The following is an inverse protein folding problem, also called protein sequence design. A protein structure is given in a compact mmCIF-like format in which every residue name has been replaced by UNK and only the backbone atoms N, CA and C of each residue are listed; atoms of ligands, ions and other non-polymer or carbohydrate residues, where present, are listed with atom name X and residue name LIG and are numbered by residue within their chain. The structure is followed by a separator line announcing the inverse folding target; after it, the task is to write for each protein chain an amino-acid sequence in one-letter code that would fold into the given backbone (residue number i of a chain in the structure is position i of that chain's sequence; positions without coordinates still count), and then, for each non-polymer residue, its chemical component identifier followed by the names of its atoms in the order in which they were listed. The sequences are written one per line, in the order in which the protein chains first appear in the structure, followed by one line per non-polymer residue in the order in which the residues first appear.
data_IF_465901315993
#
_entry.id   IF_465901315993
#
_cell.length_a   1.000
_cell.length_b   1.000
_cell.length_c   1.000
_cell.angle_alpha   90.00
_cell.angle_beta   90.00
_cell.angle_gamma   90.00
#
_symmetry.space_group_name_H-M   'P 1'
#
loop_
_entity.id
_entity.type
_entity.pdbx_description
1 polymer ?
#
# COMPACT_ATOMS: atom_id res chain seq x y z
N UNK A 1 42.71 -3.60 -12.59
CA UNK A 1 41.93 -2.74 -12.32
C UNK A 1 42.01 -1.62 -12.92
N UNK A 2 41.00 -1.17 -13.90
CA UNK A 2 41.23 0.28 -14.35
C UNK A 2 40.78 1.08 -13.50
N UNK A 3 42.27 2.46 -13.49
CA UNK A 3 42.16 3.65 -12.62
C UNK A 3 40.73 4.62 -12.71
N UNK A 4 39.90 4.28 -13.81
CA UNK A 4 38.59 4.29 -13.57
C UNK A 4 37.55 3.97 -12.40
N UNK A 5 37.30 2.27 -12.49
CA UNK A 5 36.81 1.44 -11.54
C UNK A 5 37.57 2.41 -9.89
N UNK A 6 38.63 2.47 -10.30
CA UNK A 6 38.93 2.80 -8.34
C UNK A 6 38.51 3.93 -7.87
N UNK A 7 38.22 5.07 -8.74
CA UNK A 7 37.93 6.18 -8.76
C UNK A 7 36.62 6.29 -8.26
N UNK A 8 35.53 5.88 -9.35
CA UNK A 8 34.28 5.54 -9.12
C UNK A 8 33.93 4.49 -7.84
N UNK A 9 34.77 3.82 -7.24
CA UNK A 9 34.30 2.85 -6.11
C UNK A 9 34.40 4.16 -4.62
N UNK A 10 35.63 4.37 -4.79
CA UNK A 10 36.29 5.66 -3.57
C UNK A 10 35.01 6.63 -3.82
N UNK A 11 34.65 7.37 -4.61
CA UNK A 11 33.68 8.37 -4.71
C UNK A 11 32.41 7.45 -4.37
N UNK A 12 31.89 6.53 -4.79
CA UNK A 12 30.91 5.82 -3.99
C UNK A 12 30.75 5.70 -2.54
N UNK A 13 31.89 5.26 -2.15
CA UNK A 13 32.49 5.36 -0.36
C UNK A 13 32.25 6.81 0.44
N UNK A 14 32.65 7.53 -0.37
CA UNK A 14 33.41 8.35 0.54
C UNK A 14 33.50 9.98 0.44
N UNK A 15 32.94 10.13 -1.10
CA UNK A 15 32.63 11.72 -1.82
C UNK A 15 31.51 12.45 -0.75
N UNK A 16 32.21 13.34 -0.59
CA UNK A 16 31.22 14.63 0.62
C UNK A 16 29.40 14.38 -0.22
N UNK A 17 30.11 14.47 -1.77
CA UNK A 17 28.67 14.89 -2.51
C UNK A 17 27.77 13.99 -2.88
N UNK A 18 26.58 13.95 -2.28
CA UNK A 18 25.71 12.69 -2.23
C UNK A 18 25.45 12.55 -4.22
N UNK A 19 25.58 13.61 -4.66
CA UNK A 19 25.15 13.62 -6.34
C UNK A 19 26.15 12.65 -7.19
N UNK A 20 27.58 13.04 -6.51
CA UNK A 20 28.68 12.14 -7.16
C UNK A 20 28.32 11.06 -6.68
N UNK A 21 28.38 10.51 -5.50
CA UNK A 21 28.04 9.39 -4.67
C UNK A 21 27.20 8.66 -5.76
N UNK A 22 25.99 9.26 -5.84
CA UNK A 22 24.81 8.63 -6.54
C UNK A 22 25.56 8.30 -7.80
N UNK A 23 25.95 9.19 -8.43
CA UNK A 23 26.54 8.64 -9.68
C UNK A 23 27.23 7.76 -10.42
N UNK A 24 28.40 7.69 -9.10
CA UNK A 24 29.30 6.81 -8.75
C UNK A 24 28.90 5.28 -8.80
N UNK A 25 27.97 5.27 -7.74
CA UNK A 25 26.83 4.14 -7.95
C UNK A 25 26.03 3.47 -9.35
N UNK A 26 25.57 4.66 -9.55
CA UNK A 26 25.14 4.26 -11.01
C UNK A 26 25.97 3.51 -12.26
N UNK A 27 27.54 4.40 -12.37
CA UNK A 27 27.88 3.79 -13.52
C UNK A 27 28.63 2.45 -12.50
N UNK A 28 29.09 2.35 -11.90
CA UNK A 28 29.21 0.91 -11.36
C UNK A 28 28.44 -0.37 -11.20
N UNK A 29 27.27 0.04 -10.92
CA UNK A 29 26.04 -1.15 -11.38
C UNK A 29 26.54 -1.45 -13.17
N UNK A 30 25.72 0.01 -13.49
CA UNK A 30 25.32 -0.34 -15.21
C UNK A 30 26.36 -1.17 -15.43
N UNK A 31 28.18 -0.96 -15.36
CA UNK A 31 29.41 -1.22 -16.55
C UNK A 31 29.81 -2.38 -15.86
N UNK A 32 28.89 -3.00 -14.35
CA UNK A 32 29.54 -4.17 -13.61
C UNK A 32 28.36 -5.15 -13.17
N UNK A 33 27.70 -5.40 -14.15
CA UNK A 33 26.17 -6.14 -13.22
C UNK A 33 26.22 -7.37 -12.89
N UNK A 34 27.06 -8.23 -13.00
CA UNK A 34 27.46 -9.53 -12.77
C UNK A 34 28.07 -9.26 -11.86
N UNK A 35 29.07 -8.22 -11.37
CA UNK A 35 30.53 -8.92 -10.67
C UNK A 35 30.18 -8.19 -9.07
N UNK A 36 30.43 -9.53 -8.11
CA UNK A 36 30.12 -9.54 -6.53
C UNK A 36 30.92 -8.28 -6.12
N UNK A 37 31.87 -7.47 -6.79
CA UNK A 37 32.29 -6.29 -5.86
C UNK A 37 31.27 -4.75 -6.18
N UNK A 38 30.52 -5.18 -7.21
CA UNK A 38 29.52 -3.81 -7.51
C UNK A 38 28.70 -4.00 -6.61
N UNK A 39 27.89 -5.39 -6.66
CA UNK A 39 26.92 -5.95 -5.48
C UNK A 39 27.24 -5.28 -4.18
N UNK A 40 28.22 -5.64 -3.41
CA UNK A 40 28.66 -5.34 -2.15
C UNK A 40 28.80 -4.08 -1.94
N UNK A 41 29.30 -3.38 -3.20
CA UNK A 41 29.08 -1.43 -2.85
C UNK A 41 28.04 -0.71 -2.62
N UNK A 42 27.16 -1.40 -3.46
CA UNK A 42 25.74 -0.95 -3.53
C UNK A 42 25.32 -1.23 -2.23
N UNK A 43 25.38 -2.37 -1.20
CA UNK A 43 24.70 -3.07 -0.70
C UNK A 43 25.09 -2.36 1.19
N UNK A 44 26.80 -1.97 0.78
CA UNK A 44 27.16 -0.86 1.63
C UNK A 44 26.44 0.39 1.70
N UNK A 45 26.65 1.42 0.49
CA UNK A 45 25.91 2.52 0.24
C UNK A 45 24.56 2.15 0.24
N UNK A 46 23.70 1.19 0.74
CA UNK A 46 22.05 1.21 0.88
C UNK A 46 22.08 0.83 2.27
N UNK A 47 22.94 0.55 3.31
CA UNK A 47 22.97 0.27 4.46
C UNK A 47 23.37 1.62 5.16
N UNK A 48 24.85 2.42 4.90
CA UNK A 48 25.31 3.24 5.66
C UNK A 48 25.40 4.46 4.93
N UNK A 49 24.79 4.84 3.73
CA UNK A 49 24.58 6.26 3.51
C UNK A 49 23.39 6.98 3.94
N UNK A 50 23.77 7.94 4.24
CA UNK A 50 22.69 9.04 5.18
C UNK A 50 22.05 9.94 4.47
N UNK A 51 21.91 9.84 2.80
CA UNK A 51 21.63 10.77 1.95
C UNK A 51 20.56 9.71 1.47
N UNK A 52 19.12 9.94 1.73
CA UNK A 52 18.33 8.41 1.18
C UNK A 52 18.38 9.06 -0.54
N UNK A 53 18.53 9.70 -1.03
CA UNK A 53 18.67 9.66 -2.76
C UNK A 53 19.57 9.01 -3.12
N UNK A 54 21.04 8.77 -2.35
CA UNK A 54 21.76 7.69 -2.79
C UNK A 54 21.27 6.64 -2.80
N UNK A 55 21.07 5.79 -1.38
CA UNK A 55 19.79 4.66 -1.11
C UNK A 55 18.76 4.92 -2.10
N UNK A 56 17.74 5.79 -2.68
CA UNK A 56 16.94 5.34 -3.63
C UNK A 56 18.19 5.17 -4.96
N UNK A 57 18.78 5.83 -5.37
CA UNK A 57 19.96 4.95 -6.80
C UNK A 57 20.37 3.78 -6.45
N UNK A 58 20.62 3.24 -5.26
CA UNK A 58 20.79 1.66 -5.19
C UNK A 58 19.58 1.18 -5.14
N UNK A 59 18.81 1.47 -5.24
CA UNK A 59 17.60 0.82 -5.17
C UNK A 59 16.72 0.60 -6.68
N UNK A 60 16.46 2.11 -7.48
CA UNK A 60 16.64 1.89 -8.91
C UNK A 60 18.04 0.87 -9.44
N UNK A 61 19.27 0.73 -9.23
CA UNK A 61 19.78 -0.05 -9.62
C UNK A 61 19.51 -1.50 -9.77
N UNK A 62 19.35 -1.90 -8.53
CA UNK A 62 18.67 -3.05 -7.75
C UNK A 62 17.53 -3.84 -9.33
N UNK A 63 16.84 -3.03 -8.95
CA UNK A 63 15.56 -3.06 -10.11
C UNK A 63 15.95 -3.49 -11.04
N UNK A 64 16.86 -2.66 -12.15
CA UNK A 64 17.52 -2.85 -13.28
C UNK A 64 18.14 -3.98 -13.69
N UNK A 65 18.98 -4.21 -13.20
CA UNK A 65 20.07 -5.61 -13.00
C UNK A 65 20.18 -6.63 -12.27
N UNK A 66 19.15 -6.62 -11.05
CA UNK A 66 19.74 -7.75 -9.94
C UNK A 66 18.20 -8.25 -9.46
N UNK A 67 17.36 -7.99 -9.90
CA UNK A 67 16.08 -8.77 -9.67
C UNK A 67 16.21 -10.39 -8.96
N UNK A 68 16.83 -11.24 -9.72
CA UNK A 68 16.88 -12.29 -9.60
C UNK A 68 18.03 -13.28 -8.70
N UNK A 69 18.78 -12.05 -8.17
CA UNK A 69 20.02 -12.08 -7.29
C UNK A 69 19.22 -12.35 -5.33
N UNK A 70 19.35 -13.12 -4.92
CA UNK A 70 18.80 -13.76 -3.35
C UNK A 70 18.90 -12.44 -2.36
N UNK A 71 20.43 -12.25 -2.45
CA UNK A 71 20.40 -10.68 -1.60
C UNK A 71 19.54 -9.39 -1.88
N UNK A 72 19.15 -8.94 -3.38
CA UNK A 72 18.01 -8.17 -3.61
C UNK A 72 17.03 -8.07 -2.74
N UNK A 73 16.36 -8.67 -2.50
CA UNK A 73 15.50 -9.06 -2.18
C UNK A 73 15.39 -8.86 -0.40
N UNK A 74 16.67 -9.35 0.00
CA UNK A 74 16.69 -9.37 1.32
C UNK A 74 17.09 -7.87 1.82
N UNK A 75 17.55 -7.06 0.67
CA UNK A 75 17.92 -5.79 1.15
C UNK A 75 16.59 -5.01 1.23
N UNK A 76 15.89 -5.02 0.26
CA UNK A 76 14.85 -4.36 0.45
C UNK A 76 13.34 -4.54 1.33
N UNK A 77 13.54 -5.72 2.03
CA UNK A 77 12.79 -6.21 3.31
C UNK A 77 13.59 -5.39 4.52
N UNK A 78 14.77 -5.31 4.62
CA UNK A 78 15.75 -4.50 5.64
C UNK A 78 15.33 -3.08 5.50
N UNK A 79 14.99 -2.43 4.09
CA UNK A 79 14.77 -1.23 3.91
C UNK A 79 13.52 -1.06 4.39
N UNK A 80 12.50 -1.62 3.81
CA UNK A 80 11.06 -1.32 3.61
C UNK A 80 10.29 -1.46 5.31
N UNK A 81 11.57 -2.31 5.89
CA UNK A 81 11.13 -1.98 7.66
C UNK A 81 11.48 -1.35 8.46
N UNK A 82 13.10 -0.61 7.90
CA UNK A 82 14.01 0.05 8.74
C UNK A 82 14.35 1.47 8.30
N UNK A 83 14.54 1.44 7.22
CA UNK A 83 14.96 2.74 6.67
C UNK A 83 14.32 4.12 7.16
N UNK A 84 15.11 5.12 7.20
CA UNK A 84 14.81 6.33 8.51
C UNK A 84 13.76 7.03 7.41
N UNK A 85 14.30 7.24 6.14
CA UNK A 85 12.81 7.69 5.18
C UNK A 85 11.97 7.31 4.96
N UNK A 86 11.12 7.81 5.18
CA UNK A 86 9.45 7.24 4.38
C UNK A 86 9.15 6.90 3.41
N UNK A 87 9.37 7.98 2.66
CA UNK A 87 9.74 8.25 0.98
C UNK A 87 10.17 7.07 0.52
N UNK A 88 11.40 6.37 0.94
CA UNK A 88 12.09 5.47 0.24
C UNK A 88 11.64 4.28 0.66
N UNK A 89 10.89 4.07 2.05
CA UNK A 89 10.23 2.76 2.45
C UNK A 89 9.09 2.67 1.81
N UNK A 90 8.55 3.65 0.81
CA UNK A 90 7.33 3.94 0.07
C UNK A 90 7.57 2.98 -0.56
N UNK A 91 8.60 3.46 -2.01
CA UNK A 91 9.09 3.46 -2.60
C UNK A 91 9.61 1.42 -2.67
N UNK A 92 10.42 1.82 -1.67
CA UNK A 92 10.87 0.33 -1.41
C UNK A 92 9.68 -1.28 -1.38
N UNK A 93 8.70 -0.74 -1.06
CA UNK A 93 7.53 -1.53 -1.28
C UNK A 93 6.57 -1.84 -2.78
N UNK A 94 6.23 -0.27 -2.91
CA UNK A 94 6.32 -0.42 -4.71
C UNK A 94 6.71 -1.30 -5.47
N UNK A 95 8.54 -1.23 -5.42
CA UNK A 95 9.44 -2.29 -6.43
C UNK A 95 9.12 -2.96 -5.51
N UNK A 96 8.85 -3.73 -4.31
CA UNK A 96 8.96 -4.87 -3.98
C UNK A 96 7.60 -5.74 -4.90
N UNK A 97 6.59 -4.93 -5.34
CA UNK A 97 5.35 -5.58 -5.63
C UNK A 97 5.96 -5.39 -7.11
N UNK A 98 6.36 -4.82 -7.78
CA UNK A 98 6.25 -4.29 -9.80
C UNK A 98 7.53 -5.58 -9.95
N UNK A 99 8.37 -6.04 -8.92
CA UNK A 99 10.06 -6.86 -9.77
C UNK A 99 9.87 -7.62 -9.05
N UNK A 100 9.01 -8.40 -7.47
CA UNK A 100 9.18 -9.41 -6.88
C UNK A 100 8.08 -9.66 -6.26
N UNK A 101 7.01 -9.94 -7.49
CA UNK A 101 5.74 -10.13 -7.30
C UNK A 101 5.46 -11.96 -7.21
N UNK A 102 6.49 -12.59 -8.17
CA UNK A 102 6.67 -13.24 -7.95
C UNK A 102 7.30 -14.06 -6.85
N UNK A 103 8.11 -13.57 -5.98
CA UNK A 103 8.63 -14.39 -5.07
C UNK A 103 8.46 -14.74 -4.40
N UNK A 104 8.07 -16.19 -3.69
CA UNK A 104 7.37 -16.73 -2.63
C UNK A 104 7.29 -16.08 -1.32
N UNK A 105 8.57 -15.04 -0.86
CA UNK A 105 8.39 -14.98 0.52
C UNK A 105 7.96 -13.16 0.29
N UNK A 106 7.70 -12.73 -1.03
CA UNK A 106 7.37 -10.91 -1.06
C UNK A 106 5.93 -10.75 -0.21
N UNK A 107 4.48 -11.73 -0.64
CA UNK A 107 3.54 -11.74 -0.28
C UNK A 107 3.23 -12.31 1.26
N UNK A 108 3.83 -13.25 2.38
CA UNK A 108 4.23 -12.85 3.30
C UNK A 108 4.26 -12.45 4.08
N UNK A 109 5.75 -10.98 3.53
CA UNK A 109 6.50 -10.01 3.94
C UNK A 109 5.23 -9.00 4.03
N UNK A 110 4.58 -8.85 2.73
CA UNK A 110 3.28 -7.40 2.85
C UNK A 110 2.50 -8.29 3.34
N UNK A 111 1.96 -9.08 3.87
CA UNK A 111 0.71 -9.68 4.93
C UNK A 111 1.37 -9.43 6.07
N UNK A 112 2.24 -9.40 6.83
CA UNK A 112 3.06 -9.25 7.58
C UNK A 112 2.95 -7.64 8.24
N UNK A 113 3.44 -7.20 7.35
CA UNK A 113 3.12 -5.25 7.56
C UNK A 113 2.23 -5.03 7.07
N UNK A 114 1.02 -5.32 6.21
CA UNK A 114 -0.13 -4.64 6.46
C UNK A 114 -1.30 -5.21 7.80
N UNK A 115 -0.79 -5.90 8.78
CA UNK A 115 -1.03 -6.78 9.85
C UNK A 115 -0.49 -5.65 11.00
N UNK A 116 0.65 -5.39 11.01
CA UNK A 116 1.33 -5.37 12.16
C UNK A 116 2.57 -4.53 12.77
N UNK A 117 2.71 -3.87 11.37
CA UNK A 117 3.79 -2.83 11.30
C UNK A 117 3.43 -1.77 11.85
N UNK A 118 4.06 -0.76 13.00
CA UNK A 118 4.18 -0.10 13.60
C UNK A 118 3.37 1.21 12.98
N UNK A 119 4.14 1.74 11.51
CA UNK A 119 4.25 2.46 10.78
C UNK A 119 2.18 2.35 10.22
N UNK A 120 1.62 3.44 10.41
CA UNK A 120 0.19 3.06 9.83
C UNK A 120 0.08 3.44 8.78
N UNK A 121 1.39 4.29 8.05
CA UNK A 121 1.43 4.87 6.43
C UNK A 121 1.60 3.62 5.75
N UNK A 122 2.73 2.98 6.24
CA UNK A 122 3.66 1.98 5.84
C UNK A 122 2.20 0.38 5.36
N UNK A 123 1.32 0.49 6.47
CA UNK A 123 0.41 -0.42 6.75
C UNK A 123 -0.78 0.00 5.71
N UNK A 124 -1.11 1.11 5.13
CA UNK A 124 -1.72 1.76 4.10
C UNK A 124 -1.27 1.38 2.82
N UNK A 125 -0.55 2.02 2.49
CA UNK A 125 0.61 1.90 1.39
C UNK A 125 0.53 0.10 1.20
N UNK A 126 0.92 -0.62 1.97
CA UNK A 126 0.92 -2.79 1.91
C UNK A 126 -0.91 -2.46 1.52
N UNK A 127 -1.27 -2.49 2.30
CA UNK A 127 -2.92 -3.11 1.85
C UNK A 127 -3.38 -2.33 0.37
N UNK A 128 -2.90 -1.28 0.33
CA UNK A 128 -3.21 -0.40 -1.09
C UNK A 128 -2.61 -1.17 -1.91
N UNK A 129 -1.10 -1.79 -2.01
CA UNK A 129 -0.44 -2.16 -2.90
C UNK A 129 -1.30 -3.86 -2.78
N UNK A 130 -1.20 -4.17 -1.81
CA UNK A 130 -1.51 -5.77 -1.99
C UNK A 130 -3.15 -5.85 -2.79
N UNK A 131 -4.06 -5.03 -2.37
CA UNK A 131 -5.08 -5.07 -3.17
C UNK A 131 -5.28 -5.05 -5.05
N UNK A 132 -4.15 -3.85 -5.38
CA UNK A 132 -3.64 -3.79 -6.70
C UNK A 132 -2.96 -4.69 -7.33
N UNK A 133 -2.07 -5.78 -6.80
CA UNK A 133 -1.20 -6.46 -7.38
C UNK A 133 -1.86 -8.22 -7.03
N UNK A 134 -2.65 -8.55 -5.80
CA UNK A 134 -2.95 -9.79 -5.61
C UNK A 134 -4.73 -9.69 -5.50
N UNK A 135 -5.48 -8.59 -6.00
CA UNK A 135 -6.84 -8.73 -6.33
C UNK A 135 -7.66 -10.58 -6.14
N UNK A 136 -7.10 -11.61 -6.75
CA UNK A 136 -7.33 -12.52 -7.04
C UNK A 136 -7.02 -13.33 -5.82
N UNK A 137 -6.16 -13.11 -5.00
CA UNK A 137 -5.21 -13.75 -4.03
C UNK A 137 -7.02 -14.05 -2.72
N UNK A 138 -6.89 -15.43 -2.48
CA UNK A 138 -8.36 -15.15 -1.55
C UNK A 138 -7.82 -14.75 -0.05
N UNK A 139 -6.67 -14.27 -0.06
CA UNK A 139 -6.40 -13.35 1.52
C UNK A 139 -6.44 -11.77 1.57
N UNK A 140 -6.81 -11.56 0.30
CA UNK A 140 -6.95 -10.23 0.45
C UNK A 140 -8.40 -9.64 0.83
N UNK A 141 -9.54 -10.19 0.22
CA UNK A 141 -10.64 -10.08 0.84
C UNK A 141 -11.26 -10.31 2.07
N UNK A 142 -10.14 -11.12 3.20
CA UNK A 142 -10.59 -10.80 4.59
C UNK A 142 -9.65 -10.25 5.25
N UNK A 143 -8.93 -9.78 4.42
CA UNK A 143 -7.32 -8.73 4.42
C UNK A 143 -8.17 -7.13 4.88
N UNK A 144 -8.95 -6.96 3.35
CA UNK A 144 -9.30 -5.43 3.42
C UNK A 144 -10.61 -5.49 4.91
N UNK A 145 -11.60 -6.81 4.84
CA UNK A 145 -12.63 -6.48 5.62
C UNK A 145 -12.16 -6.08 6.96
N UNK A 146 -10.89 -6.94 7.20
CA UNK A 146 -10.11 -6.83 8.81
C UNK A 146 -9.63 -5.04 8.86
N UNK A 147 -9.90 -4.36 7.61
CA UNK A 147 -9.25 -2.85 7.92
C UNK A 147 -10.05 -1.72 6.87
N UNK A 148 -11.42 -2.27 6.77
CA UNK A 148 -12.05 -1.35 6.00
C UNK A 148 -12.92 -0.77 7.37
N UNK A 149 -12.84 -0.76 9.03
CA UNK A 149 -12.86 0.05 9.86
C UNK A 149 -12.50 1.14 9.91
N UNK A 150 -11.10 1.01 9.55
CA UNK A 150 -9.90 2.36 9.67
C UNK A 150 -9.13 3.08 8.60
N UNK A 151 -9.70 2.21 7.50
CA UNK A 151 -8.80 2.84 5.63
C UNK A 151 -10.09 2.88 4.35
N UNK A 152 -10.33 3.84 4.57
CA UNK A 152 -11.25 4.40 3.65
C UNK A 152 -10.81 3.34 2.16
N UNK A 153 -10.32 3.46 1.36
CA UNK A 153 -9.80 2.50 0.34
C UNK A 153 -9.61 1.13 1.02
N UNK A 154 -9.51 0.49 1.87
CA UNK A 154 -9.82 -1.04 1.98
C UNK A 154 -11.35 -0.86 2.33
N UNK A 155 -12.25 0.02 2.27
CA UNK A 155 -13.58 -0.40 2.54
C UNK A 155 -14.10 -0.48 0.73
N UNK A 156 -13.65 0.61 0.51
CA UNK A 156 -13.87 0.95 -1.31
C UNK A 156 -13.63 -0.52 -2.30
N UNK A 157 -12.16 -0.96 -2.02
CA UNK A 157 -11.89 -2.53 -2.50
C UNK A 157 -12.72 -3.65 -2.28
N UNK A 158 -12.55 -3.69 -0.68
CA UNK A 158 -13.53 -5.01 -0.15
C UNK A 158 -15.15 -4.76 -1.26
N UNK A 159 -16.23 -3.31 -1.29
CA UNK A 159 -17.05 -3.51 -2.09
C UNK A 159 -17.35 -3.65 -3.32
N UNK A 160 -15.78 -3.26 -3.59
CA UNK A 160 -15.92 -3.72 -5.51
C UNK A 160 -15.64 -5.13 -5.81
N UNK A 161 -14.50 -5.82 -4.90
CA UNK A 161 -13.98 -6.59 -5.22
C UNK A 161 -15.00 -7.89 -4.48
N UNK A 162 -15.75 -7.67 -3.81
CA UNK A 162 -16.08 -8.69 -2.77
C UNK A 162 -17.54 -8.93 -3.04
N UNK A 163 -18.26 -8.52 -4.52
CA UNK A 163 -19.70 -8.69 -4.94
C UNK A 163 -20.11 -10.41 -4.58
N UNK A 164 -19.11 -10.96 -5.21
CA UNK A 164 -19.58 -12.62 -5.33
C UNK A 164 -19.59 -12.82 -3.54
N UNK A 165 -19.04 -12.52 -3.33
CA UNK A 165 -19.20 -12.83 -1.52
C UNK A 165 -20.34 -12.51 -0.74
N UNK A 166 -20.51 -14.22 -0.24
CA UNK A 166 -22.07 -13.83 0.33
C UNK A 166 -22.36 -13.04 1.75
N UNK A 167 -21.11 -12.78 2.15
CA UNK A 167 -21.12 -12.53 3.27
C UNK A 167 -20.97 -10.71 3.03
N UNK A 168 -21.19 -10.31 2.20
CA UNK A 168 -20.60 -8.93 1.64
C UNK A 168 -21.99 -7.72 2.05
N UNK A 169 -23.09 -8.63 1.68
CA UNK A 169 -24.14 -8.00 1.83
C UNK A 169 -24.67 -7.47 3.70
N UNK A 170 -24.21 -8.58 4.18
CA UNK A 170 -24.61 -8.73 5.66
C UNK A 170 -23.33 -7.50 6.43
N UNK A 171 -22.01 -7.57 5.90
CA UNK A 171 -20.71 -6.88 6.35
C UNK A 171 -21.64 -5.03 5.86
N UNK A 172 -21.96 -4.90 4.81
CA UNK A 172 -22.38 -3.66 4.72
C UNK A 172 -23.84 -3.36 5.29
N UNK A 173 -24.82 -4.23 5.23
CA UNK A 173 -25.50 -4.11 6.50
C UNK A 173 -25.55 -3.27 7.96
N UNK A 174 -24.57 -4.21 8.57
CA UNK A 174 -24.17 -4.31 9.63
C UNK A 174 -22.98 -2.94 10.12
N UNK A 175 -22.45 -2.31 8.92
CA UNK A 175 -21.62 -1.26 8.93
C UNK A 175 -22.22 0.24 8.77
N UNK A 176 -23.86 -0.05 8.05
CA UNK A 176 -24.75 1.20 7.72
C UNK A 176 -25.40 1.04 8.70
N UNK A 177 -25.59 0.35 9.99
CA UNK A 177 -26.52 0.22 11.00
C UNK A 177 -25.87 0.67 12.33
N UNK A 178 -24.17 0.11 12.43
CA UNK A 178 -23.29 0.39 14.09
C UNK A 178 -22.27 0.81 13.75
N UNK A 179 -21.68 1.31 12.58
CA UNK A 179 -20.40 1.85 12.62
C UNK A 179 -20.89 3.32 13.40
N UNK A 180 -20.03 3.65 14.80
CA UNK A 180 -19.92 4.37 15.54
C UNK A 180 -19.25 5.59 14.73
N UNK A 181 -20.37 6.89 15.05
CA UNK A 181 -20.17 8.49 13.78
C UNK A 181 -20.28 9.47 14.55
N UNK A 182 -19.50 10.41 15.02
CA UNK A 182 -20.00 11.64 14.98
C UNK A 182 -19.47 13.08 14.22
N UNK A 183 -19.85 13.92 13.94
CA UNK A 183 -19.29 14.22 12.76
C UNK A 183 -18.76 15.87 13.50
N UNK A 184 -17.22 15.77 13.26
CA UNK A 184 -16.32 16.29 13.83
C UNK A 184 -16.68 17.87 12.44
N UNK A 185 -16.72 18.05 11.04
CA UNK A 185 -16.53 18.53 10.03
C UNK A 185 -17.20 18.44 9.33
N UNK A 186 -17.49 19.17 7.86
CA UNK A 186 -18.09 19.32 7.09
C UNK A 186 -17.46 17.71 5.85
N UNK A 187 -15.67 17.74 5.42
CA UNK A 187 -15.34 16.85 4.76
C UNK A 187 -15.13 15.38 5.67
N UNK A 188 -15.87 15.43 6.78
CA UNK A 188 -14.95 14.02 8.06
C UNK A 188 -16.34 12.73 6.91
N UNK A 189 -15.63 12.11 6.73
CA UNK A 189 -16.37 10.80 5.93
C UNK A 189 -17.21 9.86 6.88
N UNK A 190 -18.69 9.91 7.01
CA UNK A 190 -19.50 8.66 7.57
C UNK A 190 -19.12 7.35 6.83
N UNK A 191 -18.61 6.66 7.83
CA UNK A 191 -18.63 5.04 7.29
C UNK A 191 -19.94 4.35 7.13
N UNK A 192 -20.99 4.40 7.76
CA UNK A 192 -22.83 4.46 7.62
C UNK A 192 -23.31 4.68 6.32
N UNK A 193 -22.79 6.15 5.95
CA UNK A 193 -23.12 6.57 4.56
C UNK A 193 -22.22 6.27 3.41
N UNK A 194 -21.17 5.44 3.88
CA UNK A 194 -20.32 4.98 2.70
C UNK A 194 -20.86 3.56 2.47
N UNK A 195 -21.03 2.72 3.85
CA UNK A 195 -21.55 1.06 3.64
C UNK A 195 -23.09 1.67 2.78
N UNK A 196 -24.36 2.39 3.06
CA UNK A 196 -25.23 2.43 2.66
C UNK A 196 -25.05 3.28 0.89
N UNK A 197 -23.73 3.82 0.63
CA UNK A 197 -23.94 4.11 -0.68
C UNK A 197 -23.43 2.85 -1.55
N UNK A 198 -22.59 1.87 -0.98
CA UNK A 198 -21.88 0.78 -1.62
C UNK A 198 -23.50 -0.43 -1.84
N UNK A 199 -24.68 -0.25 -0.83
CA UNK A 199 -25.47 -0.63 -0.93
C UNK A 199 -26.12 -0.69 -2.43
N UNK A 200 -26.64 0.83 -2.21
CA UNK A 200 -27.01 1.33 -3.62
C UNK A 200 -26.58 0.84 -4.83
N UNK A 201 -24.75 1.08 -4.87
CA UNK A 201 -24.69 0.40 -5.80
C UNK A 201 -24.42 -0.73 -6.46
N UNK A 202 -24.25 -1.66 -5.62
CA UNK A 202 -24.05 -3.25 -6.14
C UNK A 202 -25.29 -3.97 -6.05
N UNK A 203 -26.26 -3.25 -4.64
CA UNK A 203 -27.81 -4.02 -4.44
C UNK A 203 -28.57 -3.13 -4.66
N UNK A 204 -29.22 -2.68 -5.33
CA UNK A 204 -30.01 -1.69 -5.95
C UNK A 204 -31.53 -2.60 -5.82
N UNK A 205 -31.69 -3.53 -6.09
CA UNK A 205 -32.72 -4.12 -6.02
C UNK A 205 -33.15 -5.49 -5.14
N UNK A 206 -31.95 -5.39 -3.88
CA UNK A 206 -32.22 -6.35 -2.63
C UNK A 206 -33.34 -6.25 -1.86
N UNK A 207 -34.21 -6.70 -1.22
CA UNK A 207 -35.66 -6.77 -0.83
C UNK A 207 -35.61 -5.77 0.39
N UNK A 208 -34.23 -5.46 0.97
CA UNK A 208 -33.88 -4.93 2.22
C UNK A 208 -33.74 -3.32 2.25
N UNK A 209 -33.11 -3.58 0.68
CA UNK A 209 -32.22 -2.30 0.64
C UNK A 209 -33.23 -0.83 0.98
N UNK A 210 -34.38 -1.36 0.52
CA UNK A 210 -35.36 0.50 0.78
C UNK A 210 -35.85 0.31 2.40
N UNK A 211 -35.72 -0.71 2.95
CA UNK A 211 -35.95 -0.79 4.45
C UNK A 211 -34.98 0.06 5.13
N UNK A 212 -33.29 -0.54 4.57
CA UNK A 212 -32.29 0.60 5.46
C UNK A 212 -32.35 2.17 4.89
N UNK A 213 -32.81 2.32 4.07
CA UNK A 213 -32.73 3.57 3.49
C UNK A 213 -34.03 4.64 4.60
N UNK A 214 -35.26 3.91 4.51
CA UNK A 214 -36.05 3.79 6.10
C UNK A 214 -35.42 4.74 7.17
N UNK A 215 -34.71 3.35 7.58
CA UNK A 215 -34.49 3.44 8.74
C UNK A 215 -33.34 4.48 9.11
N UNK A 216 -31.97 4.37 7.63
CA UNK A 216 -31.38 5.54 8.05
C UNK A 216 -31.88 6.71 7.87
N UNK A 217 -32.83 7.17 7.11
CA UNK A 217 -33.54 8.48 6.81
C UNK A 217 -34.15 8.85 8.56
N UNK A 218 -34.88 8.36 9.01
CA UNK A 218 -35.37 8.55 10.38
C UNK A 218 -34.77 8.29 11.59
N UNK A 219 -33.68 7.42 11.55
CA UNK A 219 -33.41 7.00 12.93
C UNK A 219 -31.90 7.14 12.73
N UNK A 220 -31.13 7.62 12.06
CA UNK A 220 -29.76 7.98 12.14
C UNK A 220 -28.83 9.29 12.73
N UNK A 221 -28.20 8.98 13.49
CA UNK A 221 -27.96 10.09 13.87
C UNK A 221 -27.02 11.34 13.37
N UNK A 222 -26.65 10.90 12.23
CA UNK A 222 -25.66 11.96 11.64
C UNK A 222 -26.56 12.56 10.91
N UNK A 223 -27.19 14.23 10.89
CA UNK A 223 -28.29 15.17 9.77
C UNK A 223 -27.86 14.58 8.10
N UNK A 224 -26.73 14.36 7.70
CA UNK A 224 -26.11 14.42 6.53
C UNK A 224 -26.48 13.04 5.85
N UNK A 225 -26.50 12.00 6.68
CA UNK A 225 -26.90 11.02 6.71
C UNK A 225 -28.54 10.66 6.26
N UNK A 226 -28.88 10.84 6.76
CA UNK A 226 -30.61 10.97 6.77
C UNK A 226 -30.70 11.43 5.49
N UNK A 227 -30.54 12.90 5.20
CA UNK A 227 -30.59 13.81 3.90
C UNK A 227 -30.29 13.05 2.42
N UNK A 228 -28.88 12.02 3.03
CA UNK A 228 -28.66 11.19 1.64
C UNK A 228 -29.61 9.75 1.77
N UNK A 229 -30.24 9.74 2.72
CA UNK A 229 -31.18 8.30 2.40
C UNK A 229 -32.69 8.66 2.27
N UNK A 230 -33.14 10.06 2.33
CA UNK A 230 -34.67 10.98 2.35
C UNK A 230 -34.11 10.93 0.82
N UNK A 231 -33.25 11.43 0.38
CA UNK A 231 -33.00 11.99 -1.17
C UNK A 231 -33.18 10.91 -2.20
N UNK A 232 -32.46 9.38 -1.54
CA UNK A 232 -32.43 8.44 -2.59
C UNK A 232 -33.71 7.69 -2.53
N UNK A 233 -34.37 7.68 -1.76
CA UNK A 233 -36.12 7.32 -1.30
C UNK A 233 -36.84 8.32 -2.40
N UNK A 234 -36.65 9.56 -2.43
CA UNK A 234 -37.29 9.89 -3.41
C UNK A 234 -36.71 9.40 -4.66
N UNK A 235 -36.18 9.42 -4.86
CA UNK A 235 -35.58 8.97 -6.50
C UNK A 235 -35.91 7.83 -7.36
N UNK A 236 -36.69 6.95 -5.90
CA UNK A 236 -37.25 5.99 -6.04
C UNK A 236 -36.06 4.37 -5.59
N UNK A 237 -35.23 4.64 -5.40
CA UNK A 237 -34.27 3.34 -4.76
C UNK A 237 -35.06 2.89 -4.20
#
# INVERSE_FOLDING_TARGET
MHPTIALLQQSARSDTDSDLRATAIEQLAQAWQDHRDALRLLQQSARSDLNSRVRLKVLEQLTLGWQNHRDSIILLQEWAQSDPDSDLRDQVIEQLIQGWQDHRDTLALLQEWARSDPDSRLRATTIKQLAQGWKDHPYILPLLKEWAGSYHYSFEQLAEGGQDQPWLWEFLCDRTVNDPFERQGQRTYNPRQLALYAILEYYPNHSQTRSLLQDRAEHDSDPKLRKFAQKNLELGM
#
